data_IF_175981021062
#
_entry.id   IF_175981021062
#
_cell.length_a   1.000
_cell.length_b   1.000
_cell.length_c   1.000
_cell.angle_alpha   90.00
_cell.angle_beta   90.00
_cell.angle_gamma   90.00
#
_symmetry.space_group_name_H-M   'P 1'
#
loop_
_entity.id
_entity.type
_entity.pdbx_description
1 polymer ?
#
# COMPACT_ATOMS: atom_id res chain seq x y z
N UNK A 1 -6.21 0.98 24.25
CA UNK A 1 -6.07 0.20 22.90
C UNK A 1 -5.77 1.86 22.10
N UNK A 2 -4.34 1.52 21.84
CA UNK A 2 -4.07 2.36 20.89
C UNK A 2 -4.76 1.98 19.48
N UNK A 3 -6.27 2.45 19.06
CA UNK A 3 -5.94 1.76 18.03
C UNK A 3 -5.26 3.24 16.60
N UNK A 4 -4.36 2.55 16.08
CA UNK A 4 -3.95 3.34 15.22
C UNK A 4 -5.01 3.34 13.32
N UNK A 5 -4.39 4.71 12.89
CA UNK A 5 -4.81 4.41 11.41
C UNK A 5 -3.59 4.49 10.41
N UNK A 6 -4.06 3.67 9.47
CA UNK A 6 -3.22 3.43 8.25
C UNK A 6 -3.75 4.20 6.73
N UNK A 7 -3.21 4.54 6.34
CA UNK A 7 -3.34 4.79 4.83
C UNK A 7 -2.59 3.79 3.79
N UNK A 8 -3.30 2.95 3.27
CA UNK A 8 -2.84 2.15 1.71
C UNK A 8 -2.76 2.80 0.74
N UNK A 9 -1.76 2.69 0.46
CA UNK A 9 -1.39 3.28 -1.12
C UNK A 9 -0.87 2.62 -1.86
N UNK A 10 -0.86 2.75 -3.28
CA UNK A 10 -0.67 2.30 -4.65
C UNK A 10 -0.48 3.07 -5.48
N UNK A 11 0.64 3.14 -6.66
CA UNK A 11 0.69 4.01 -7.27
C UNK A 11 1.36 3.41 -9.15
N UNK A 12 0.30 3.42 -10.02
CA UNK A 12 0.55 3.56 -11.57
C UNK A 12 1.93 4.34 -11.81
N UNK A 13 2.31 3.56 -12.79
CA UNK A 13 3.80 4.66 -13.20
C UNK A 13 4.15 4.59 -14.36
N UNK A 14 4.65 5.60 -15.16
CA UNK A 14 5.48 4.87 -16.36
C UNK A 14 6.43 3.97 -16.34
N UNK A 15 7.34 3.86 -15.36
CA UNK A 15 8.20 2.71 -15.45
C UNK A 15 8.58 2.37 -14.24
N UNK A 16 9.82 1.76 -13.73
CA UNK A 16 9.96 1.33 -12.66
C UNK A 16 10.83 2.04 -11.42
N UNK A 17 11.99 3.23 -11.91
CA UNK A 17 12.56 3.67 -11.10
C UNK A 17 12.51 5.60 -11.09
N UNK A 18 12.05 5.93 -10.93
CA UNK A 18 11.91 7.27 -10.55
C UNK A 18 12.98 8.29 -10.39
N UNK A 19 14.36 7.34 -10.12
CA UNK A 19 15.81 7.96 -10.33
C UNK A 19 16.14 7.93 -11.46
N UNK A 20 15.83 6.90 -12.69
CA UNK A 20 15.59 7.18 -14.17
C UNK A 20 14.81 8.24 -14.80
N UNK A 21 13.85 8.87 -14.06
CA UNK A 21 13.04 9.91 -14.88
C UNK A 21 11.68 9.54 -15.01
N UNK A 22 11.39 8.43 -14.08
CA UNK A 22 10.09 7.41 -14.24
C UNK A 22 8.85 7.97 -13.62
N UNK A 23 8.04 8.35 -13.39
CA UNK A 23 6.58 9.57 -12.79
C UNK A 23 5.42 8.39 -12.27
N UNK A 24 4.72 8.97 -11.41
CA UNK A 24 3.29 8.39 -11.53
C UNK A 24 2.24 8.92 -12.33
N UNK A 25 1.17 8.56 -12.71
CA UNK A 25 0.31 8.78 -13.43
C UNK A 25 -0.98 8.20 -12.86
N UNK A 26 -1.12 7.63 -11.87
CA UNK A 26 -2.12 7.52 -11.12
C UNK A 26 -2.04 7.02 -9.58
N UNK A 27 -2.87 7.48 -8.13
CA UNK A 27 -2.78 7.16 -7.11
C UNK A 27 -3.92 6.70 -6.56
N UNK A 28 -3.82 5.24 -6.23
CA UNK A 28 -5.55 5.30 -5.07
C UNK A 28 -4.76 5.45 -3.91
N UNK A 29 -4.85 5.44 -3.20
CA UNK A 29 -5.05 5.99 -1.31
C UNK A 29 -6.50 5.15 -0.67
N UNK A 30 -6.22 4.43 0.60
CA UNK A 30 -7.65 4.19 1.35
C UNK A 30 -7.42 3.97 2.98
N UNK A 31 -8.23 5.39 3.19
CA UNK A 31 -7.40 5.20 4.67
C UNK A 31 -8.64 4.24 5.54
N UNK A 32 -7.33 3.35 6.53
CA UNK A 32 -8.56 2.54 7.06
C UNK A 32 -8.27 2.82 8.65
N UNK A 33 -9.23 2.69 9.34
CA UNK A 33 -9.40 3.43 10.75
C UNK A 33 -10.00 1.68 11.46
N UNK A 34 -9.87 1.66 12.65
CA UNK A 34 -10.57 0.51 13.02
C UNK A 34 -11.04 -1.15 12.43
N UNK A 35 -10.22 -1.28 11.85
CA UNK A 35 -9.85 -2.65 10.68
C UNK A 35 -11.29 -2.65 9.70
N UNK A 36 -11.85 -0.92 9.05
CA UNK A 36 -12.49 -0.26 8.45
C UNK A 36 -12.26 0.55 7.53
N UNK A 37 -12.30 0.46 5.87
CA UNK A 37 -12.90 1.74 4.90
C UNK A 37 -13.23 2.64 5.58
N UNK A 38 -12.68 3.83 5.62
CA UNK A 38 -13.73 5.26 5.94
C UNK A 38 -13.29 6.14 5.10
N UNK A 39 -12.38 5.98 4.37
CA UNK A 39 -12.07 7.33 3.27
C UNK A 39 -11.19 6.66 2.29
N UNK A 40 -11.39 7.44 0.81
CA UNK A 40 -10.02 7.02 0.00
C UNK A 40 -10.30 8.80 -0.99
N UNK A 41 -8.81 8.04 -2.20
CA UNK A 41 -8.48 9.26 -2.07
C UNK A 41 -7.42 8.74 -3.91
N UNK A 42 -8.43 9.19 -4.78
CA UNK A 42 -7.83 8.67 -6.08
C UNK A 42 -7.89 10.09 -6.97
N UNK A 43 -6.17 9.64 -8.11
CA UNK A 43 -6.25 10.70 -8.76
C UNK A 43 -5.60 9.92 -9.88
N UNK A 44 -5.79 10.43 -11.49
CA UNK A 44 -4.95 10.58 -12.75
C UNK A 44 -3.78 11.78 -12.21
N UNK A 45 -2.62 11.63 -13.01
CA UNK A 45 -1.96 12.39 -13.42
C UNK A 45 -1.30 12.80 -14.24
N UNK A 46 -0.83 13.65 -14.66
CA UNK A 46 0.01 13.85 -15.64
C UNK A 46 0.95 14.22 -15.51
N UNK A 47 2.16 13.08 -15.98
CA UNK A 47 3.09 12.93 -16.18
C UNK A 47 4.07 14.15 -17.10
N UNK A 48 3.38 14.81 -17.72
CA UNK A 48 3.98 15.73 -18.29
C UNK A 48 4.80 15.41 -19.63
N UNK A 49 4.82 13.66 -19.88
CA UNK A 49 5.30 13.13 -20.75
C UNK A 49 4.63 11.94 -21.48
N UNK A 50 4.70 11.73 -22.50
CA UNK A 50 4.12 10.30 -23.02
C UNK A 50 4.34 9.02 -22.31
N UNK A 51 3.13 7.84 -21.89
CA UNK A 51 3.70 6.79 -21.98
C UNK A 51 3.50 5.67 -23.17
N UNK A 52 4.51 4.88 -22.49
CA UNK A 52 4.65 3.88 -23.53
C UNK A 52 3.23 3.02 -23.81
N UNK A 53 3.04 2.33 -25.04
CA UNK A 53 2.14 1.11 -25.82
C UNK A 53 1.74 0.73 -24.50
N UNK A 54 3.22 -0.27 -23.74
CA UNK A 54 3.11 -1.35 -22.81
C UNK A 54 2.36 -1.12 -21.67
N UNK A 55 2.28 0.28 -21.07
CA UNK A 55 1.80 0.73 -20.26
C UNK A 55 0.45 1.39 -20.17
N UNK A 56 0.27 1.87 -21.76
CA UNK A 56 -1.59 1.96 -21.82
C UNK A 56 -2.27 0.64 -21.64
N UNK A 57 -1.65 -0.55 -22.12
CA UNK A 57 -2.30 -2.03 -22.32
C UNK A 57 -2.24 -2.34 -20.83
N UNK A 58 -1.29 -2.22 -20.22
CA UNK A 58 -0.76 -2.94 -19.06
C UNK A 58 -1.81 -1.90 -17.63
N UNK A 59 -1.75 -0.84 -17.69
CA UNK A 59 -3.13 -0.03 -16.79
C UNK A 59 -4.32 -0.03 -17.50
N UNK A 60 -4.64 0.12 -18.72
CA UNK A 60 -5.63 0.65 -19.34
C UNK A 60 -5.88 2.37 -19.45
N UNK A 61 -4.61 2.78 -18.57
CA UNK A 61 -4.49 4.67 -18.50
C UNK A 61 -3.69 4.86 -19.82
N UNK A 62 -4.58 5.75 -20.85
CA UNK A 62 -4.25 6.23 -22.08
C UNK A 62 -3.84 7.42 -21.77
N UNK A 63 -2.58 7.96 -22.94
CA UNK A 63 -1.78 9.22 -23.34
C UNK A 63 -3.19 10.20 -22.79
N UNK A 64 -4.53 10.33 -23.85
CA UNK A 64 -5.69 10.87 -23.94
C UNK A 64 -6.18 11.04 -22.41
N UNK A 65 -6.30 10.30 -21.43
CA UNK A 65 -6.51 10.55 -19.98
C UNK A 65 -5.71 11.28 -19.46
N UNK A 66 -4.54 10.60 -19.76
CA UNK A 66 -3.14 11.79 -18.96
C UNK A 66 -2.97 13.20 -18.99
N UNK A 67 -3.76 13.55 -20.42
CA UNK A 67 -3.07 15.21 -21.39
C UNK A 67 -4.11 15.98 -20.55
N UNK A 68 -5.67 15.25 -19.78
CA UNK A 68 -6.63 15.73 -19.30
C UNK A 68 -6.82 16.03 -17.59
N UNK A 69 -5.70 15.21 -17.28
CA UNK A 69 -5.28 14.83 -16.31
C UNK A 69 -4.37 16.13 -15.07
N UNK A 70 -4.78 16.41 -13.83
CA UNK A 70 -4.35 17.15 -13.27
C UNK A 70 -2.94 17.27 -13.51
N UNK A 71 -2.40 17.79 -13.13
CA UNK A 71 -0.35 17.91 -12.68
C UNK A 71 -0.29 17.05 -11.84
N UNK A 72 1.33 16.44 -11.42
CA UNK A 72 1.38 15.60 -9.85
C UNK A 72 1.75 16.69 -9.01
N UNK A 73 2.18 17.72 -9.60
CA UNK A 73 2.14 18.75 -8.42
C UNK A 73 1.21 19.13 -7.37
N UNK A 74 -0.31 19.49 -8.55
CA UNK A 74 -1.49 19.16 -7.77
C UNK A 74 -1.92 18.46 -7.18
N UNK A 75 -2.00 17.36 -7.42
CA UNK A 75 -2.55 15.92 -7.07
C UNK A 75 -1.41 15.81 -5.58
N UNK A 76 -0.05 15.75 -5.37
CA UNK A 76 0.26 15.59 -4.69
C UNK A 76 0.33 16.42 -3.19
N UNK A 77 0.22 17.66 -3.55
CA UNK A 77 -0.43 18.70 -2.82
C UNK A 77 -1.90 17.94 -2.03
N UNK A 78 -2.63 17.73 -2.71
CA UNK A 78 -4.22 16.73 -2.03
C UNK A 78 -3.56 15.71 -1.58
N UNK A 79 -2.98 15.02 -2.12
CA UNK A 79 -2.39 13.98 -1.56
C UNK A 79 -1.84 13.99 -0.04
N UNK A 80 -0.35 14.65 0.17
CA UNK A 80 -0.10 15.13 1.40
C UNK A 80 -0.80 15.03 2.35
N UNK A 81 -2.11 16.09 1.92
CA UNK A 81 -3.09 16.39 3.40
C UNK A 81 -3.73 15.35 3.30
N UNK A 82 -4.28 14.77 2.72
CA UNK A 82 -4.85 12.94 3.09
C UNK A 82 -4.15 12.36 3.58
N UNK A 83 -2.99 12.40 3.22
CA UNK A 83 -1.55 11.50 4.04
C UNK A 83 -1.29 12.00 5.56
N UNK A 84 -1.99 13.40 5.67
CA UNK A 84 -1.32 13.73 7.06
C UNK A 84 -0.37 12.80 7.68
N UNK A 85 -0.87 12.61 9.02
CA UNK A 85 0.40 11.67 9.82
C UNK A 85 0.10 10.36 9.84
N UNK A 86 -0.76 9.79 9.15
CA UNK A 86 -1.25 8.52 9.25
C UNK A 86 -0.10 7.21 8.76
N UNK A 87 0.25 6.42 9.35
CA UNK A 87 1.24 5.15 9.13
C UNK A 87 0.75 4.91 7.37
N UNK A 88 1.64 4.70 6.94
CA UNK A 88 1.08 3.90 5.19
C UNK A 88 1.79 2.84 4.90
N UNK A 89 0.74 2.17 4.38
CA UNK A 89 0.69 0.66 4.01
C UNK A 89 0.96 0.48 2.33
N UNK A 90 1.62 -0.49 1.40
CA UNK A 90 1.65 -0.99 0.61
C UNK A 90 2.01 -2.04 0.39
N UNK A 91 1.58 -3.03 -0.82
CA UNK A 91 2.17 -3.94 -1.63
C UNK A 91 3.03 -3.97 -2.57
N UNK A 92 4.39 -4.42 -1.86
CA UNK A 92 5.48 -3.98 -2.37
C UNK A 92 6.20 -3.36 -1.82
N UNK A 93 6.09 -2.14 -0.89
CA UNK A 93 6.24 -0.76 -0.60
C UNK A 93 7.39 -0.37 -0.45
N UNK A 94 8.32 -0.83 -1.09
CA UNK A 94 9.55 -0.51 -1.43
C UNK A 94 9.37 0.07 -2.87
N UNK A 95 8.60 -0.17 -3.92
CA UNK A 95 8.14 0.43 -5.18
C UNK A 95 7.31 1.70 -4.48
N UNK A 96 6.56 1.50 -3.78
CA UNK A 96 5.62 3.10 -3.62
C UNK A 96 6.24 4.09 -2.95
N UNK A 97 6.90 3.41 -2.04
CA UNK A 97 7.95 4.59 -0.99
C UNK A 97 8.57 5.72 -2.07
N UNK A 98 9.33 4.62 -3.18
CA UNK A 98 10.02 5.34 -3.89
C UNK A 98 9.78 6.61 -4.53
N UNK A 99 8.65 6.16 -5.08
CA UNK A 99 7.79 7.06 -6.25
C UNK A 99 7.52 8.45 -5.06
N UNK A 100 6.89 8.08 -4.02
CA UNK A 100 5.78 9.32 -2.95
C UNK A 100 7.32 9.87 -2.83
N UNK A 101 8.30 9.18 -2.25
CA UNK A 101 9.41 10.15 -1.62
C UNK A 101 9.94 11.17 -3.30
N UNK A 102 10.34 10.22 -4.15
CA UNK A 102 10.35 11.31 -5.60
C UNK A 102 9.45 12.42 -5.74
N UNK A 103 7.98 12.03 -5.78
CA UNK A 103 7.41 13.12 -6.06
C UNK A 103 7.02 14.16 -4.80
N UNK A 104 7.28 13.85 -3.56
CA UNK A 104 7.16 14.73 -2.35
C UNK A 104 8.23 15.85 -2.65
N UNK A 105 9.76 14.99 -2.71
CA UNK A 105 10.52 15.42 -2.89
C UNK A 105 10.78 16.86 -4.46
N UNK A 106 10.14 16.74 -5.07
CA UNK A 106 9.86 17.25 -6.24
C UNK A 106 8.80 18.95 -5.86
N UNK A 107 7.85 18.66 -5.01
CA UNK A 107 7.22 19.53 -4.15
C UNK A 107 7.83 20.35 -2.67
N UNK A 108 9.19 20.38 -2.49
CA UNK A 108 10.03 20.36 -1.72
C UNK A 108 9.05 19.81 0.00
N UNK A 109 8.99 18.97 0.19
CA UNK A 109 8.15 18.11 1.02
C UNK A 109 8.65 16.71 1.23
N UNK A 110 9.13 16.43 2.69
CA UNK A 110 9.42 14.88 2.83
C UNK A 110 8.78 14.62 3.44
N UNK A 111 8.14 13.25 3.57
CA UNK A 111 7.54 12.34 4.22
C UNK A 111 8.10 12.12 5.72
N UNK A 112 7.16 12.08 6.30
CA UNK A 112 7.42 11.78 7.80
C UNK A 112 6.52 10.47 8.24
N UNK A 113 6.12 10.33 7.67
CA UNK A 113 4.95 8.79 7.54
C UNK A 113 5.86 7.60 7.55
N UNK A 114 5.82 6.47 8.81
CA UNK A 114 5.98 5.27 8.31
C UNK A 114 5.48 4.30 6.94
N UNK A 115 5.75 3.26 6.75
CA UNK A 115 5.78 2.53 5.78
C UNK A 115 5.79 1.17 6.39
N UNK A 116 4.47 0.09 6.35
CA UNK A 116 4.93 -1.44 6.25
C UNK A 116 4.73 -2.10 5.01
N UNK A 117 5.42 -2.92 4.59
CA UNK A 117 4.88 -3.58 3.52
C UNK A 117 4.42 -4.93 3.90
N UNK A 118 2.65 -4.98 3.23
CA UNK A 118 1.41 -6.13 3.02
C UNK A 118 1.97 -7.21 2.43
N UNK A 119 2.64 -7.34 1.62
CA UNK A 119 3.31 -8.39 0.86
C UNK A 119 4.96 -9.07 1.54
N UNK A 120 5.69 -8.33 2.60
CA UNK A 120 6.75 -8.89 3.33
C UNK A 120 5.88 -9.72 4.70
N UNK A 121 4.59 -8.62 4.81
CA UNK A 121 4.09 -9.28 6.29
C UNK A 121 3.48 -10.84 5.82
N UNK A 122 2.67 -10.78 4.62
CA UNK A 122 2.21 -11.83 4.20
C UNK A 122 3.08 -12.73 4.16
N UNK A 123 4.17 -12.85 3.75
CA UNK A 123 5.31 -13.97 3.59
C UNK A 123 5.40 -14.56 4.99
N UNK A 124 5.39 -13.97 6.20
CA UNK A 124 5.18 -14.10 7.83
C UNK A 124 3.89 -15.37 7.99
N UNK A 125 2.87 -14.94 7.84
CA UNK A 125 1.66 -14.88 8.24
C UNK A 125 1.27 -16.38 7.40
N UNK A 126 1.22 -16.00 6.27
CA UNK A 126 1.11 -17.50 4.88
C UNK A 126 2.11 -17.77 4.22
N UNK A 127 2.70 -18.48 5.21
CA UNK A 127 3.74 -19.44 4.43
C UNK A 127 3.37 -20.71 3.36
N UNK A 128 2.33 -20.75 3.60
CA UNK A 128 1.81 -21.85 2.98
C UNK A 128 0.98 -21.37 1.45
N UNK A 129 1.16 -20.24 1.33
CA UNK A 129 0.47 -19.30 -0.18
C UNK A 129 1.02 -20.10 -1.14
N UNK A 130 0.29 -19.98 -2.48
CA UNK A 130 1.53 -20.31 -3.52
C UNK A 130 2.10 -19.28 -4.04
N UNK A 131 2.07 -17.98 -3.84
CA UNK A 131 2.75 -16.81 -3.77
C UNK A 131 2.23 -15.51 -3.08
N UNK A 132 2.96 -14.69 -3.24
CA UNK A 132 2.36 -13.69 -2.05
C UNK A 132 2.41 -12.32 -3.12
N UNK A 133 1.82 -12.28 -4.62
CA UNK A 133 1.31 -11.40 -5.26
C UNK A 133 -0.27 -11.08 -4.64
N UNK A 134 -0.62 -10.03 -4.77
CA UNK A 134 -1.56 -9.20 -4.18
C UNK A 134 -3.14 -10.37 -4.79
N UNK A 135 -2.86 -10.60 -5.84
CA UNK A 135 -4.61 -11.02 -6.55
C UNK A 135 -4.00 -12.46 -6.35
N UNK A 136 -2.90 -13.63 -5.63
CA UNK A 136 -3.08 -14.48 -4.62
C UNK A 136 -3.59 -14.46 -4.18
N UNK A 137 -2.96 -13.97 -3.06
CA UNK A 137 -3.54 -13.64 -1.74
C UNK A 137 -4.97 -12.99 -1.50
N UNK A 138 -5.48 -12.13 -2.17
CA UNK A 138 -6.67 -11.78 -1.89
C UNK A 138 -7.94 -13.15 -2.28
N UNK A 139 -7.03 -14.10 -3.52
CA UNK A 139 -8.01 -15.27 -3.50
C UNK A 139 -7.51 -16.37 -2.42
N UNK A 140 -6.55 -16.48 -1.71
CA UNK A 140 -5.69 -17.40 -0.86
C UNK A 140 -7.04 -17.43 0.32
N UNK A 141 -7.35 -15.92 0.92
CA UNK A 141 -7.88 -15.57 2.04
C UNK A 141 -9.27 -15.57 1.53
N UNK A 142 -9.71 -15.66 0.49
CA UNK A 142 -11.43 -15.47 0.38
C UNK A 142 -11.69 -13.96 0.49
N UNK A 143 -10.69 -12.76 0.24
CA UNK A 143 -10.79 -11.69 0.35
C UNK A 143 -11.95 -11.36 -0.94
N UNK A 144 -12.80 -10.04 -0.72
CA UNK A 144 -13.67 -9.07 -1.53
C UNK A 144 -12.64 -8.84 -2.59
N UNK A 145 -12.50 -9.10 -4.10
CA UNK A 145 -12.01 -8.32 -5.09
C UNK A 145 -13.21 -7.11 -5.73
N UNK A 146 -12.34 -6.10 -5.98
CA UNK A 146 -12.93 -5.27 -6.38
C UNK A 146 -12.10 -4.31 -7.56
N UNK A 147 -12.88 -4.15 -8.56
CA UNK A 147 -12.37 -3.00 -9.54
C UNK A 147 -11.67 -3.82 -10.64
N UNK A 148 -11.08 -3.62 -11.55
CA UNK A 148 -10.01 -3.55 -12.52
C UNK A 148 -8.85 -3.65 -11.74
N UNK A 149 -8.37 -4.73 -12.21
CA UNK A 149 -6.37 -4.88 -11.32
C UNK A 149 -5.55 -3.94 -12.70
N UNK A 150 -4.81 -3.40 -11.64
CA UNK A 150 -4.07 -2.51 -12.27
C UNK A 150 -4.49 -1.02 -12.40
N UNK A 151 -5.35 -1.01 -11.74
CA UNK A 151 -6.13 0.90 -11.32
C UNK A 151 -5.61 0.84 -9.86
N UNK A 152 -4.60 1.53 -9.71
CA UNK A 152 -4.19 2.32 -7.80
C UNK A 152 -5.26 2.20 -7.51
N UNK A 153 -6.61 2.63 -7.29
CA UNK A 153 -7.55 2.74 -6.30
C UNK A 153 -7.94 1.58 -5.98
N UNK A 154 -8.11 0.69 -7.38
CA UNK A 154 -8.60 -0.99 -6.77
C UNK A 154 -7.25 -1.65 -5.68
N UNK A 155 -6.41 -1.75 -6.26
CA UNK A 155 -5.25 -1.90 -5.84
C UNK A 155 -5.03 -1.81 -4.64
N UNK A 156 -4.86 -0.82 -4.12
CA UNK A 156 -5.12 0.05 -2.55
C UNK A 156 -5.87 -0.65 -1.81
N UNK A 157 -7.56 -0.89 -2.44
CA UNK A 157 -8.50 -1.20 -1.53
C UNK A 157 -8.68 -3.07 -1.29
N UNK A 158 -8.18 -3.32 -2.26
CA UNK A 158 -7.92 -4.95 -1.81
C UNK A 158 -6.48 -5.16 -1.54
N UNK A 159 -5.60 -4.67 -0.81
CA UNK A 159 -4.03 -4.20 0.07
C UNK A 159 -4.93 -3.88 1.07
N UNK A 160 -5.79 -3.09 1.52
CA UNK A 160 -6.37 -2.76 2.26
C UNK A 160 -7.61 -4.01 3.10
N UNK A 161 -7.79 -4.46 2.26
CA UNK A 161 -8.50 -5.97 3.00
C UNK A 161 -8.29 -7.09 3.19
N UNK A 162 -6.38 -7.13 2.40
CA UNK A 162 -6.01 -7.74 2.90
C UNK A 162 -5.06 -7.22 4.52
N UNK A 163 -4.83 -6.45 4.67
CA UNK A 163 -4.24 -5.70 5.82
C UNK A 163 -5.45 -5.63 6.77
N UNK A 164 -6.37 -5.20 6.66
CA UNK A 164 -7.23 -5.94 8.04
C UNK A 164 -7.42 -6.91 8.42
N UNK A 165 -7.23 -8.05 7.02
CA UNK A 165 -7.24 -9.62 7.37
C UNK A 165 -6.00 -10.23 8.05
N UNK A 166 -4.98 -9.74 8.14
CA UNK A 166 -3.30 -9.87 8.66
C UNK A 166 -4.02 -9.15 10.35
N UNK A 167 -4.36 -8.42 10.29
CA UNK A 167 -4.87 -7.79 11.69
C UNK A 167 -5.89 -9.09 12.29
N UNK A 168 -6.70 -9.30 11.96
CA UNK A 168 -7.68 -10.05 12.43
C UNK A 168 -7.21 -11.83 12.65
N UNK A 169 -6.01 -12.13 11.27
CA UNK A 169 -5.71 -13.42 11.66
C UNK A 169 -4.75 -13.58 12.69
N UNK A 170 -3.77 -12.37 12.95
CA UNK A 170 -3.03 -12.20 13.64
C UNK A 170 -4.04 -12.39 15.40
N UNK A 171 -4.94 -11.89 15.67
CA UNK A 171 -5.78 -11.74 17.04
C UNK A 171 -6.20 -13.03 17.10
N UNK A 172 -6.91 -14.06 16.34
CA UNK A 172 -7.47 -15.06 16.26
C UNK A 172 -6.48 -16.15 16.12
N UNK A 173 -5.14 -16.05 15.55
CA UNK A 173 -4.34 -17.21 15.93
C UNK A 173 -3.37 -17.32 16.94
N UNK A 174 -2.68 -15.88 17.09
CA UNK A 174 -1.59 -16.18 18.14
C UNK A 174 -2.74 -15.12 19.90
N UNK A 175 -3.76 -14.36 19.32
CA UNK A 175 -4.59 -14.62 20.59
C UNK A 175 -4.26 -13.48 20.98
N UNK A 176 -3.75 -11.97 20.48
CA UNK A 176 -3.29 -10.92 20.54
C UNK A 176 -4.72 -9.66 20.60
N UNK A 177 -5.03 -9.10 21.61
CA UNK A 177 -5.52 -8.31 21.84
C UNK A 177 -5.69 -6.89 21.10
N UNK A 178 -4.58 -6.58 21.11
CA UNK A 178 -4.02 -5.45 20.19
C UNK A 178 -2.92 -5.57 19.22
N UNK A 179 -2.80 -5.12 17.88
CA UNK A 179 -1.73 -4.98 16.69
C UNK A 179 -1.54 -3.86 16.07
N UNK A 180 -0.58 -3.46 16.65
CA UNK A 180 -0.10 -1.91 16.56
C UNK A 180 1.30 -2.11 15.65
N UNK A 181 0.59 -0.49 15.02
CA UNK A 181 1.52 -0.71 13.53
C UNK A 181 3.16 -1.17 13.59
N UNK A 182 3.77 -1.04 15.19
CA UNK A 182 5.05 -1.26 15.32
C UNK A 182 5.23 -3.11 15.06
N UNK A 183 3.87 -3.68 15.61
CA UNK A 183 4.42 -5.22 15.67
C UNK A 183 4.13 -5.77 13.93
N UNK A 184 3.36 -5.00 13.50
CA UNK A 184 3.31 -5.47 11.76
C UNK A 184 4.52 -5.18 11.19
N UNK A 185 5.03 -3.87 11.34
CA UNK A 185 7.05 -3.36 10.95
C UNK A 185 7.64 -4.75 11.49
N UNK A 186 8.16 -4.92 12.53
CA UNK A 186 8.59 -5.63 13.04
C UNK A 186 8.44 -7.37 11.95
N UNK A 187 7.52 -7.77 12.16
CA UNK A 187 7.06 -8.58 11.73
C UNK A 187 7.49 -9.24 10.18
N UNK A 188 7.50 -7.58 9.24
CA UNK A 188 7.76 -7.93 8.07
C UNK A 188 9.45 -8.18 7.67
N UNK A 189 9.97 -8.06 9.19
CA UNK A 189 11.77 -7.86 9.30
C UNK A 189 12.26 -9.05 9.59
N UNK A 190 11.66 -9.50 10.49
CA UNK A 190 12.09 -11.27 11.22
C UNK A 190 12.15 -12.26 10.31
N UNK A 191 12.89 -13.95 10.30
CA UNK A 191 12.68 -14.70 9.91
C UNK A 191 11.25 -15.64 9.49
N UNK A 192 10.70 -16.13 8.99
CA UNK A 192 9.93 -17.03 8.92
C UNK A 192 9.82 -18.07 10.36
N UNK A 193 10.74 -18.34 10.42
CA UNK A 193 11.20 -19.19 11.42
C UNK A 193 10.81 -19.26 13.07
N UNK A 194 10.97 -17.15 13.02
CA UNK A 194 11.13 -16.46 14.23
C UNK A 194 9.28 -16.25 15.14
N UNK A 195 9.04 -16.00 13.66
CA UNK A 195 7.02 -15.39 13.70
C UNK A 195 7.13 -15.93 15.50
N UNK A 196 6.70 -17.34 15.51
CA UNK A 196 5.83 -17.91 16.74
C UNK A 196 6.88 -17.56 18.14
N UNK A 197 8.16 -17.52 18.14
CA UNK A 197 8.57 -16.53 19.47
C UNK A 197 7.79 -15.09 19.03
N UNK A 198 8.22 -14.33 18.19
CA UNK A 198 8.02 -13.53 18.65
C UNK A 198 6.72 -12.96 19.11
N UNK A 199 5.66 -13.77 18.35
CA UNK A 199 4.39 -13.61 19.08
C UNK A 199 3.86 -14.18 20.29
N UNK A 200 4.40 -15.04 20.18
CA UNK A 200 4.64 -15.04 22.06
C UNK A 200 5.20 -14.39 22.88
N UNK A 201 6.01 -13.87 22.35
CA UNK A 201 6.94 -12.58 23.44
C UNK A 201 5.87 -11.01 23.69
N UNK A 202 4.98 -11.02 21.65
CA UNK A 202 3.97 -9.66 22.25
C UNK A 202 3.03 -9.71 23.44
N UNK A 203 2.30 -10.99 23.03
CA UNK A 203 1.09 -11.56 24.22
C UNK A 203 1.53 -11.28 25.24
N UNK A 204 3.13 -11.60 25.78
CA UNK A 204 3.65 -11.76 27.41
C UNK A 204 3.51 -9.93 27.99
N UNK A 205 3.24 -8.97 26.87
CA UNK A 205 3.41 -7.76 26.61
C UNK A 205 2.21 -6.85 27.08
N UNK A 206 1.39 -7.68 26.71
CA UNK A 206 -0.11 -7.03 26.80
C UNK A 206 -0.38 -7.02 28.33
#
# INVERSE_FOLDING_TARGET
>A
MGQYSTIVIDFETTGLSPGYGDRTIEVGAVLVSNCQIVDMFQSLMNPGMRISAFIEEYTGITNSMLSKAPSIKEVMHKLKVFLARHHLVAHNASFDSRFLDAELDRINHKRQNEFACSMLTSRRLYPEAPDHKLETLVRYKNLKSVGVHHRALADAEMTAHLWIRMIEDIRSDYGLQAVPFGLMQQLSRISKKKVPEFMQKMKMKE
#
